data_IF_351075331828
#
_entry.id   IF_351075331828
#
_cell.length_a   1.000
_cell.length_b   1.000
_cell.length_c   1.000
_cell.angle_alpha   90.00
_cell.angle_beta   90.00
_cell.angle_gamma   90.00
#
_symmetry.space_group_name_H-M   'P 1'
#
loop_
_entity.id
_entity.type
_entity.pdbx_description
1 polymer ?
#
# COMPACT_ATOMS: atom_id res chain seq x y z
N UNK A 1 13.83 -56.29 -5.90
CA UNK A 1 12.34 -55.72 -5.06
C UNK A 1 12.42 -54.64 -4.18
N UNK A 2 13.65 -55.27 -3.66
CA UNK A 2 14.03 -54.42 -2.17
C UNK A 2 14.43 -52.85 -2.78
N UNK A 3 15.35 -52.62 -3.35
CA UNK A 3 16.12 -51.46 -3.58
C UNK A 3 15.00 -50.55 -4.82
N UNK A 4 14.31 -50.91 -5.37
CA UNK A 4 12.94 -50.65 -6.16
C UNK A 4 12.16 -49.79 -4.89
N UNK A 5 11.89 -50.42 -3.52
CA UNK A 5 11.17 -50.05 -2.89
C UNK A 5 12.23 -49.03 -1.93
N UNK A 6 13.45 -48.83 -1.49
CA UNK A 6 13.88 -48.26 -0.98
C UNK A 6 13.89 -46.96 -1.96
N UNK A 7 13.87 -47.01 -3.33
CA UNK A 7 14.40 -45.51 -3.98
C UNK A 7 13.09 -44.61 -3.72
N UNK A 8 11.66 -45.70 -4.03
CA UNK A 8 10.50 -45.23 -3.98
C UNK A 8 10.37 -44.30 -2.44
N UNK A 9 10.88 -44.39 -1.44
CA UNK A 9 10.64 -44.42 -0.31
C UNK A 9 11.68 -42.87 0.11
N UNK A 10 12.50 -43.00 -0.95
CA UNK A 10 13.70 -42.06 -0.60
C UNK A 10 13.15 -40.82 -1.37
N UNK A 11 12.28 -41.04 -2.32
CA UNK A 11 11.73 -40.34 -3.52
C UNK A 11 10.48 -39.22 -2.67
N UNK A 12 9.79 -40.38 -1.92
CA UNK A 12 8.80 -39.87 -1.57
C UNK A 12 8.95 -38.46 -0.29
N UNK A 13 10.62 -39.13 0.48
CA UNK A 13 10.67 -38.11 1.71
C UNK A 13 11.20 -37.05 0.71
N UNK A 14 12.26 -37.07 -0.61
CA UNK A 14 12.61 -35.96 -0.79
C UNK A 14 10.94 -34.79 -1.48
N UNK A 15 10.16 -35.71 -2.08
CA UNK A 15 9.26 -34.56 -2.55
C UNK A 15 8.37 -34.10 -1.36
N UNK A 16 8.05 -34.66 0.02
CA UNK A 16 7.26 -34.16 1.26
C UNK A 16 8.04 -32.84 1.65
N UNK A 17 9.61 -33.07 1.69
CA UNK A 17 10.59 -32.04 2.12
C UNK A 17 10.31 -30.97 1.19
N UNK A 18 10.27 -31.00 -0.32
CA UNK A 18 10.27 -29.98 -1.14
C UNK A 18 8.88 -29.61 -0.94
N UNK A 19 7.75 -30.12 -0.63
CA UNK A 19 6.33 -29.28 -0.84
C UNK A 19 6.24 -28.79 0.57
N UNK A 20 7.09 -28.91 1.96
CA UNK A 20 7.24 -27.91 2.98
C UNK A 20 8.11 -27.23 2.95
N UNK A 21 8.97 -26.94 2.50
CA UNK A 21 9.74 -25.95 2.20
C UNK A 21 9.27 -24.84 1.59
N UNK A 22 8.50 -25.30 0.26
CA UNK A 22 7.60 -24.45 -0.22
C UNK A 22 6.52 -23.64 0.38
N UNK A 23 6.03 -24.80 0.70
CA UNK A 23 4.69 -24.04 1.53
C UNK A 23 5.10 -22.55 2.72
N UNK A 24 6.18 -23.42 3.62
CA UNK A 24 7.43 -22.39 4.27
C UNK A 24 7.38 -21.00 3.37
N UNK A 25 8.02 -21.43 2.61
CA UNK A 25 8.27 -20.26 1.56
C UNK A 25 7.16 -18.95 1.07
N UNK A 26 5.96 -19.77 0.78
CA UNK A 26 4.78 -19.17 0.32
C UNK A 26 4.14 -18.44 2.02
N UNK A 27 4.13 -19.06 3.06
CA UNK A 27 3.72 -18.09 3.93
C UNK A 27 4.74 -16.82 4.09
N UNK A 28 6.21 -17.26 4.30
CA UNK A 28 7.11 -16.21 5.03
C UNK A 28 6.72 -15.26 4.24
N UNK A 29 6.28 -14.94 2.23
CA UNK A 29 6.22 -14.10 1.57
C UNK A 29 4.89 -13.31 1.77
N UNK A 30 3.92 -14.04 1.76
CA UNK A 30 2.47 -13.56 2.45
C UNK A 30 2.60 -13.13 4.03
N UNK A 31 3.64 -13.36 4.92
CA UNK A 31 3.38 -12.91 5.94
C UNK A 31 3.99 -10.96 6.31
N UNK A 32 5.45 -11.40 4.82
CA UNK A 32 5.99 -9.83 4.78
C UNK A 32 4.85 -9.10 3.91
N UNK A 33 4.41 -9.47 2.78
CA UNK A 33 3.04 -8.58 2.17
C UNK A 33 2.34 -8.24 3.13
N UNK A 34 1.27 -9.49 4.01
CA UNK A 34 0.56 -8.62 5.26
C UNK A 34 0.97 -7.22 6.16
N UNK A 35 2.71 -8.04 6.81
CA UNK A 35 2.72 -6.66 7.70
C UNK A 35 3.01 -5.41 6.51
N UNK A 36 3.59 -5.04 5.51
CA UNK A 36 3.61 -4.19 4.99
C UNK A 36 2.35 -3.47 4.52
N UNK A 37 1.37 -4.40 4.17
CA UNK A 37 0.12 -3.94 3.37
C UNK A 37 -0.15 -3.22 4.73
N UNK A 38 -0.30 -3.52 5.99
CA UNK A 38 -0.61 -3.17 7.14
C UNK A 38 0.37 -1.88 7.70
N UNK A 39 1.48 -1.48 7.53
CA UNK A 39 2.20 -0.40 7.90
C UNK A 39 1.95 0.21 6.95
N UNK A 40 2.07 0.32 5.63
CA UNK A 40 1.77 1.21 4.67
C UNK A 40 0.03 1.61 4.44
N UNK A 41 -1.19 1.19 5.16
CA UNK A 41 -2.26 1.24 5.15
C UNK A 41 -2.26 2.25 6.61
N UNK A 42 -1.32 1.94 8.26
CA UNK A 42 -1.11 3.08 8.83
C UNK A 42 -0.56 3.75 8.92
N UNK A 43 0.31 3.79 7.92
CA UNK A 43 0.93 5.92 7.68
C UNK A 43 0.26 6.46 6.58
N UNK A 44 -0.59 5.51 5.72
CA UNK A 44 -1.83 6.61 5.06
C UNK A 44 -3.08 6.98 5.39
N UNK A 45 -3.26 6.31 6.84
CA UNK A 45 -4.48 6.45 7.33
C UNK A 45 -4.50 7.85 8.31
N UNK A 46 -2.68 7.67 9.06
CA UNK A 46 -2.00 9.09 9.70
C UNK A 46 -2.02 10.04 8.73
N UNK A 47 -1.31 10.38 7.40
CA UNK A 47 -1.79 11.02 6.60
C UNK A 47 -2.95 11.99 6.42
N UNK A 48 -3.95 10.95 6.49
CA UNK A 48 -5.59 11.75 6.09
C UNK A 48 -5.77 12.13 6.95
N UNK A 49 -4.98 12.21 8.02
CA UNK A 49 -5.78 12.21 9.16
C UNK A 49 -5.14 13.62 9.96
N UNK A 50 -3.85 13.65 9.54
CA UNK A 50 -2.83 14.95 9.74
C UNK A 50 -3.28 16.11 7.84
N UNK A 51 -3.81 15.43 7.08
CA UNK A 51 -4.53 16.47 6.03
C UNK A 51 -5.30 16.99 6.72
N UNK A 52 -6.25 16.59 6.96
CA UNK A 52 -7.51 16.99 7.35
C UNK A 52 -7.71 18.31 8.87
N UNK A 53 -6.46 17.33 9.60
CA UNK A 53 -6.41 18.48 10.77
C UNK A 53 -5.90 19.61 10.54
N UNK A 54 -5.37 19.96 9.09
CA UNK A 54 -4.58 21.22 9.12
C UNK A 54 -6.18 22.38 9.11
N UNK A 55 -6.98 21.57 8.41
CA UNK A 55 -8.24 23.03 8.53
C UNK A 55 -8.73 23.40 10.10
N UNK A 56 -8.35 22.47 11.19
CA UNK A 56 -8.63 22.64 12.58
C UNK A 56 -7.14 23.14 13.28
N UNK A 57 -6.70 24.13 12.72
CA UNK A 57 -5.56 24.52 13.43
C UNK A 57 -4.67 24.28 14.68
N UNK A 58 -4.92 23.81 15.71
CA UNK A 58 -4.61 23.22 16.84
C UNK A 58 -4.10 21.55 16.99
N UNK A 59 -4.45 21.10 15.39
CA UNK A 59 -4.69 19.58 15.63
C UNK A 59 -3.38 19.31 14.72
N UNK A 60 -3.00 19.57 13.87
CA UNK A 60 -1.73 19.57 12.55
C UNK A 60 -0.97 20.83 11.85
N UNK A 61 0.52 20.85 12.42
CA UNK A 61 1.20 21.85 11.84
C UNK A 61 1.84 21.48 10.70
N UNK A 62 2.97 22.34 9.72
CA UNK A 62 3.62 21.61 8.97
C UNK A 62 4.58 20.91 9.13
N UNK A 63 5.35 20.57 10.07
CA UNK A 63 6.19 19.28 10.50
C UNK A 63 5.57 18.53 10.58
N UNK A 64 3.95 18.44 11.51
CA UNK A 64 3.15 17.08 11.61
C UNK A 64 2.92 16.58 9.84
N UNK A 65 2.66 17.65 9.27
CA UNK A 65 2.31 17.15 7.90
C UNK A 65 2.83 16.57 7.28
N UNK A 66 4.00 17.37 6.91
CA UNK A 66 5.60 16.53 6.29
C UNK A 66 6.32 15.50 7.08
N UNK A 67 6.12 15.41 8.28
CA UNK A 67 6.29 13.88 8.75
C UNK A 67 5.69 12.86 8.00
N UNK A 68 3.97 13.25 8.44
CA UNK A 68 3.44 11.77 8.42
C UNK A 68 2.84 11.98 6.44
N UNK A 69 3.44 12.37 5.71
CA UNK A 69 3.77 12.40 4.19
C UNK A 69 4.88 11.73 4.09
N UNK A 70 6.02 12.08 4.43
CA UNK A 70 6.89 11.25 4.27
C UNK A 70 7.24 9.96 4.70
N UNK A 71 6.31 9.78 5.93
CA UNK A 71 6.42 8.50 6.40
C UNK A 71 5.42 7.26 5.65
N UNK A 72 4.67 8.18 4.88
CA UNK A 72 3.26 7.48 3.81
C UNK A 72 3.87 7.00 2.97
N UNK A 73 5.00 7.96 2.13
CA UNK A 73 5.60 7.52 0.99
C UNK A 73 6.68 6.56 1.00
N UNK A 74 7.32 6.85 1.90
CA UNK A 74 8.07 5.10 2.01
C UNK A 74 7.23 3.90 2.66
N UNK A 75 6.53 3.65 3.32
CA UNK A 75 5.62 2.92 3.44
C UNK A 75 5.05 2.27 2.11
N UNK A 76 4.71 3.09 1.54
CA UNK A 76 3.43 2.84 0.48
C UNK A 76 4.47 2.43 -0.79
N UNK A 77 5.95 2.90 -1.18
CA UNK A 77 6.95 2.88 -2.04
C UNK A 77 7.35 1.01 -1.75
N UNK A 78 7.42 0.33 -0.48
CA UNK A 78 7.38 -0.74 -0.14
C UNK A 78 6.25 -1.76 -0.79
N UNK A 79 5.06 -1.04 -0.32
CA UNK A 79 4.32 -2.01 -0.18
C UNK A 79 3.95 -2.22 -1.72
N UNK A 80 3.68 -1.25 -2.16
CA UNK A 80 3.25 -1.19 -3.79
C UNK A 80 4.63 -1.86 -4.47
N UNK A 81 5.76 -2.02 -4.54
CA UNK A 81 6.44 -2.93 -4.93
C UNK A 81 6.26 -4.25 -4.54
N UNK A 82 6.14 -4.92 -3.56
CA UNK A 82 5.71 -5.93 -3.40
C UNK A 82 4.04 -6.62 -3.65
N UNK A 83 3.30 -5.93 -3.93
CA UNK A 83 1.68 -5.54 -4.25
C UNK A 83 1.75 -6.31 -5.74
N UNK A 84 2.70 -5.36 -6.56
CA UNK A 84 3.29 -5.52 -7.88
C UNK A 84 4.09 -7.00 -8.48
N UNK A 85 4.78 -7.57 -7.19
CA UNK A 85 5.07 -8.99 -7.35
C UNK A 85 3.99 -9.73 -7.17
N UNK A 86 3.26 -9.52 -6.12
CA UNK A 86 1.84 -10.76 -6.40
C UNK A 86 0.85 -10.83 -7.69
N UNK A 87 0.95 -9.70 -8.03
CA UNK A 87 -0.01 -9.19 -8.93
C UNK A 87 0.57 -9.80 -9.85
N UNK A 88 1.54 -9.82 -10.44
CA UNK A 88 2.24 -10.37 -11.66
C UNK A 88 1.76 -11.97 -11.79
N UNK A 89 2.25 -12.34 -10.81
CA UNK A 89 2.13 -13.61 -10.49
C UNK A 89 0.97 -14.64 -10.28
N UNK A 90 -0.12 -13.27 -10.03
CA UNK A 90 -1.39 -13.68 -10.28
C UNK A 90 -2.00 -14.28 -8.58
N UNK A 91 -1.17 -14.43 -7.67
CA UNK A 91 -1.33 -14.55 -6.77
C UNK A 91 -1.66 -13.54 -5.24
N UNK A 92 -2.73 -12.32 -5.53
CA UNK A 92 -3.33 -11.73 -4.72
C UNK A 92 -4.39 -12.46 -3.89
N UNK A 93 -4.45 -11.60 -2.52
CA UNK A 93 -5.39 -12.35 -2.10
C UNK A 93 -6.87 -12.00 -2.66
N UNK A 94 -7.03 -11.32 -3.66
CA UNK A 94 -7.97 -10.77 -4.31
C UNK A 94 -7.95 -11.02 -5.73
N UNK A 95 -9.39 -10.98 -6.14
CA UNK A 95 -9.69 -10.75 -7.41
C UNK A 95 -9.69 -9.09 -8.35
N UNK A 96 -8.28 -9.12 -9.30
CA UNK A 96 -8.62 -7.23 -9.56
C UNK A 96 -7.50 -7.70 -10.91
N UNK A 97 -8.61 -6.77 -11.68
CA UNK A 97 -8.21 -7.20 -13.21
C UNK A 97 -7.85 -5.28 -13.38
N UNK A 98 -6.77 -4.59 -13.29
CA UNK A 98 -6.85 -3.80 -13.96
C UNK A 98 -6.85 -4.06 -15.60
N UNK A 99 -8.01 -3.33 -15.71
CA UNK A 99 -8.45 -3.07 -17.64
C UNK A 99 -7.35 -2.54 -18.70
N UNK A 100 -6.25 -2.98 -19.37
CA UNK A 100 -5.24 -2.28 -19.70
C UNK A 100 -5.59 -1.13 -20.30
N UNK A 101 -6.45 -0.52 -20.74
CA UNK A 101 -7.11 0.86 -21.56
C UNK A 101 -7.06 1.81 -19.89
N UNK A 102 -7.55 1.59 -18.43
CA UNK A 102 -8.20 2.60 -17.93
C UNK A 102 -6.91 3.08 -16.59
N UNK A 103 -5.41 2.61 -16.81
CA UNK A 103 -4.50 2.85 -15.61
C UNK A 103 -4.67 1.90 -14.66
N UNK A 104 -3.58 1.50 -13.93
CA UNK A 104 -3.53 1.49 -12.79
C UNK A 104 -3.98 1.79 -11.27
N UNK A 105 -5.04 1.79 -10.71
CA UNK A 105 -5.85 2.67 -9.35
C UNK A 105 -5.47 2.78 -8.34
N UNK A 106 -4.18 1.16 -8.25
CA UNK A 106 -3.34 2.08 -7.42
C UNK A 106 -1.92 2.76 -7.89
N UNK A 107 -1.70 3.07 -8.44
CA UNK A 107 -0.38 4.13 -8.83
C UNK A 107 -1.29 5.21 -8.73
N UNK A 108 -2.66 5.65 -9.21
CA UNK A 108 -3.36 6.74 -9.29
C UNK A 108 -3.75 7.31 -7.97
N UNK A 109 -3.73 6.08 -6.86
CA UNK A 109 -3.90 6.37 -5.48
C UNK A 109 -2.59 6.89 -4.78
N UNK A 110 -1.49 6.48 -5.47
CA UNK A 110 0.61 6.54 -4.99
C UNK A 110 0.31 7.93 -5.41
N UNK A 111 -0.15 8.40 -6.98
CA UNK A 111 0.86 9.72 -7.29
C UNK A 111 -0.43 10.50 -6.76
N UNK A 112 -1.68 10.57 -6.08
CA UNK A 112 -2.55 11.95 -5.53
C UNK A 112 -2.25 12.36 -4.23
N UNK A 113 -1.55 11.17 -3.17
CA UNK A 113 -1.05 11.16 -2.16
C UNK A 113 0.37 12.75 -2.53
N UNK A 114 0.67 12.96 -3.14
CA UNK A 114 2.20 14.05 -3.10
C UNK A 114 1.10 14.80 -3.84
N UNK A 115 0.59 15.02 -5.09
CA UNK A 115 -0.88 15.95 -5.66
C UNK A 115 -1.44 16.69 -4.34
N UNK A 116 -2.01 15.94 -2.96
CA UNK A 116 -3.26 16.50 -2.16
C UNK A 116 -2.00 17.45 -0.99
N UNK A 117 -0.47 16.34 -1.07
CA UNK A 117 0.45 17.28 0.05
C UNK A 117 0.51 18.47 -0.23
N UNK A 118 1.08 18.45 -1.95
CA UNK A 118 1.75 19.54 -2.47
C UNK A 118 0.19 20.68 -2.57
N UNK A 119 -0.82 20.30 -2.98
CA UNK A 119 -2.00 21.76 -2.57
C UNK A 119 -2.22 22.19 -1.41
N UNK A 120 -2.25 21.05 -0.29
CA UNK A 120 -1.97 21.60 1.39
C UNK A 120 -0.72 22.54 1.39
N UNK A 121 0.08 22.30 1.09
CA UNK A 121 1.59 23.04 1.37
C UNK A 121 1.52 24.25 1.07
N UNK A 122 0.99 24.52 -0.43
CA UNK A 122 0.68 26.02 -0.99
C UNK A 122 -0.70 26.61 -0.48
N UNK A 123 -1.65 25.92 -0.33
CA UNK A 123 -2.65 26.57 0.36
C UNK A 123 -2.81 27.26 1.81
N UNK A 124 -1.73 26.24 2.47
CA UNK A 124 -1.86 26.75 4.06
C UNK A 124 -1.09 27.37 4.65
N UNK A 125 0.05 27.00 3.67
CA UNK A 125 1.96 27.43 4.49
C UNK A 125 2.65 27.94 4.06
N UNK A 126 2.82 27.50 2.60
CA UNK A 126 3.53 28.45 1.48
C UNK A 126 2.94 30.27 1.41
N UNK A 127 1.91 30.39 1.10
CA UNK A 127 0.83 31.67 0.91
C UNK A 127 0.96 32.71 0.14
N UNK A 128 1.77 31.80 -1.13
CA UNK A 128 2.68 32.29 -2.77
C UNK A 128 1.61 32.92 -3.23
N UNK A 129 1.58 34.37 -3.52
CA UNK A 129 0.56 35.28 -4.30
C UNK A 129 0.53 34.52 -5.63
N UNK A 130 1.20 34.32 -6.69
CA UNK A 130 0.91 33.63 -7.75
C UNK A 130 0.57 32.25 -7.82
N UNK A 131 0.17 32.04 -7.11
CA UNK A 131 -0.58 30.87 -6.88
C UNK A 131 -1.83 30.73 -6.07
N UNK A 132 -2.74 31.64 -5.56
CA UNK A 132 -3.53 31.48 -5.24
C UNK A 132 -4.87 30.24 -5.11
N UNK A 133 -4.04 29.32 -4.75
CA UNK A 133 -4.76 28.06 -4.63
C UNK A 133 -5.71 27.87 -3.47
N UNK A 134 -6.87 27.94 -3.95
CA UNK A 134 -8.07 28.05 -2.81
C UNK A 134 -8.60 26.58 -2.89
N UNK A 135 -8.06 25.59 -1.76
CA UNK A 135 -8.33 24.48 -1.46
C UNK A 135 -9.27 24.44 -0.40
N UNK A 136 -10.60 23.81 -0.37
CA UNK A 136 -11.85 23.62 0.78
C UNK A 136 -11.26 22.73 1.38
N UNK A 137 -12.18 22.62 2.43
CA UNK A 137 -11.98 21.88 3.65
C UNK A 137 -12.38 20.52 3.08
N UNK A 138 -14.06 20.86 2.58
CA UNK A 138 -14.75 19.96 1.80
C UNK A 138 -13.74 19.23 0.22
N UNK A 139 -13.22 19.46 -0.09
CA UNK A 139 -12.41 18.83 -1.23
C UNK A 139 -11.68 18.38 -0.80
N UNK A 140 -10.70 18.67 -0.14
CA UNK A 140 -9.90 17.48 0.90
C UNK A 140 -10.63 16.73 1.56
N UNK A 141 -11.88 16.73 2.29
CA UNK A 141 -12.62 15.48 2.52
C UNK A 141 -12.41 14.44 1.55
N UNK A 142 -13.26 15.03 0.78
CA UNK A 142 -13.80 13.78 -1.03
C UNK A 142 -12.29 12.98 -1.38
N UNK A 143 -11.39 14.08 -1.45
CA UNK A 143 -9.91 13.65 -1.99
C UNK A 143 -10.01 12.53 -0.78
N UNK A 144 -9.84 12.61 0.34
CA UNK A 144 -9.51 11.51 1.40
C UNK A 144 -10.10 10.34 1.37
N UNK A 145 -11.00 10.94 1.30
CA UNK A 145 -12.28 9.64 1.51
C UNK A 145 -12.24 8.66 0.14
N UNK A 146 -11.95 9.39 -1.25
CA UNK A 146 -11.59 8.15 -2.50
C UNK A 146 -10.42 7.75 -2.24
N UNK A 147 -9.35 8.68 -1.55
CA UNK A 147 -8.12 8.04 -1.62
C UNK A 147 -8.27 6.08 -0.54
N UNK A 148 -8.93 6.63 0.56
CA UNK A 148 -9.46 5.41 1.33
C UNK A 148 -10.12 4.62 0.96
N UNK A 149 -11.05 4.78 0.22
CA UNK A 149 -11.91 3.73 -0.56
C UNK A 149 -11.00 2.80 -1.58
N UNK A 150 -9.67 3.31 -2.46
CA UNK A 150 -8.77 3.01 -2.80
C UNK A 150 -8.46 1.65 -1.95
N UNK A 151 -7.43 2.66 -1.19
CA UNK A 151 -6.41 1.70 -0.30
C UNK A 151 -7.21 0.63 0.88
N UNK A 152 -8.43 0.14 1.11
CA UNK A 152 -9.53 -0.72 1.25
C UNK A 152 -9.63 -2.02 0.18
N UNK A 153 -9.50 -1.36 -1.06
CA UNK A 153 -9.33 -2.14 -1.92
C UNK A 153 -8.11 -3.29 -2.40
N UNK A 154 -7.09 -2.37 -1.83
CA UNK A 154 -5.59 -2.61 -2.36
C UNK A 154 -4.89 -3.07 -1.40
N UNK A 155 -5.22 -3.06 0.18
CA UNK A 155 -4.18 -3.15 1.15
C UNK A 155 -4.99 -4.94 2.27
N UNK A 156 -5.91 -5.53 1.27
CA UNK A 156 -6.11 -6.71 2.01
C UNK A 156 -5.00 -7.79 1.75
N UNK A 157 -5.64 -8.27 2.88
CA UNK A 157 -4.10 -9.46 3.93
C UNK A 157 -4.52 -10.55 3.50
N UNK A 158 -3.52 -11.46 2.92
CA UNK A 158 -3.50 -13.18 2.73
C UNK A 158 -3.88 -13.61 4.08
N UNK A 159 -5.07 -14.40 3.63
CA UNK A 159 -5.74 -15.41 5.16
C UNK A 159 -4.91 -16.72 4.96
#
# INVERSE_FOLDING_TARGET
MENKKIFVSVFLIILLITVAVYEKHVNDEHSEYNLQASSAKEAFDNFCDCALGVFDETLTNFSDLQRSYTRVMANMKVWVRNHYAHWQARDLPYNITYEEEDGDPLMDTYFAIPELYSDIVNAYYLKEPEYEITLTKKQVEERVAELRSQMEIHCVPFS
#
